data_IF_493916126974
#
_entry.id   IF_493916126974
#
_cell.length_a   1.000
_cell.length_b   1.000
_cell.length_c   1.000
_cell.angle_alpha   90.00
_cell.angle_beta   90.00
_cell.angle_gamma   90.00
#
_symmetry.space_group_name_H-M   'P 1'
#
loop_
_entity.id
_entity.type
_entity.pdbx_description
1 polymer ?
#
# COMPACT_ATOMS: atom_id res chain seq x y z
N UNK A 1 4.96 -0.20 -10.02
CA UNK A 1 3.52 0.34 -9.69
C UNK A 1 2.78 -0.73 -8.43
N UNK A 2 1.72 -0.46 -8.07
CA UNK A 2 1.47 -1.15 -6.23
C UNK A 2 -0.21 -1.18 -6.34
N UNK A 3 -0.09 -2.08 -6.13
CA UNK A 3 -1.73 -2.58 -5.94
C UNK A 3 -1.32 -2.78 -4.56
N UNK A 4 -2.84 -3.07 -4.34
CA UNK A 4 -3.30 -2.96 -2.51
C UNK A 4 -4.86 -3.46 -3.02
N UNK A 5 -5.18 -4.63 -2.05
CA UNK A 5 -7.11 -4.93 -1.70
C UNK A 5 -7.01 -4.85 -0.37
N UNK A 6 -7.76 -3.80 -0.04
CA UNK A 6 -8.48 -4.17 1.30
C UNK A 6 -9.38 -5.03 1.65
N UNK A 7 -9.31 -5.67 3.16
CA UNK A 7 -10.31 -6.86 3.57
C UNK A 7 -11.66 -5.59 3.87
N UNK A 8 -11.24 -4.79 4.84
CA UNK A 8 -11.19 -3.95 5.40
C UNK A 8 -11.88 -2.73 5.44
N UNK A 9 -12.12 -1.61 5.70
CA UNK A 9 -13.15 -0.53 5.73
C UNK A 9 -11.95 0.55 5.88
N UNK A 10 -10.61 0.67 5.49
CA UNK A 10 -9.85 1.81 5.77
C UNK A 10 -9.23 2.88 4.62
N UNK A 11 -8.44 4.03 5.11
CA UNK A 11 -7.79 4.78 4.24
C UNK A 11 -6.79 4.32 3.95
N UNK A 12 -6.30 4.43 2.74
CA UNK A 12 -4.58 4.02 2.46
C UNK A 12 -4.00 5.30 1.91
N UNK A 13 -2.82 5.32 2.33
CA UNK A 13 -2.19 6.87 1.39
C UNK A 13 -0.69 6.19 1.12
N UNK A 14 -0.75 6.54 -0.37
CA UNK A 14 0.39 6.10 -0.68
C UNK A 14 1.54 7.39 -1.12
N UNK A 15 3.06 7.31 -0.82
CA UNK A 15 3.78 8.27 -1.48
C UNK A 15 4.66 7.68 -2.45
N UNK A 16 5.05 8.42 -3.51
CA UNK A 16 5.46 8.14 -4.28
C UNK A 16 6.88 8.56 -4.02
N UNK A 17 8.32 8.24 -4.88
CA UNK A 17 9.40 8.63 -4.98
C UNK A 17 9.77 10.06 -5.34
N UNK A 18 8.57 10.60 -6.29
CA UNK A 18 8.24 12.03 -6.94
C UNK A 18 7.90 12.86 -5.60
N UNK A 19 7.21 12.25 -4.57
CA UNK A 19 6.71 13.29 -3.48
C UNK A 19 5.09 13.03 -3.59
N UNK A 20 4.89 12.91 -5.00
CA UNK A 20 3.22 12.56 -5.14
C UNK A 20 2.80 11.43 -3.56
N UNK A 21 2.01 12.35 -3.13
CA UNK A 21 0.79 11.60 -2.15
C UNK A 21 -0.29 11.25 -2.72
N UNK A 22 -0.56 9.99 -2.72
CA UNK A 22 -2.31 9.71 -3.16
C UNK A 22 -3.31 9.03 -2.01
N UNK A 23 -4.41 9.65 -1.19
CA UNK A 23 -4.68 8.87 -0.50
C UNK A 23 -6.17 8.30 -1.15
N UNK A 24 -6.39 7.00 -0.57
CA UNK A 24 -7.74 6.45 -1.12
C UNK A 24 -8.23 6.07 -0.27
N UNK A 25 -9.37 6.38 0.02
CA UNK A 25 -10.57 5.14 0.92
C UNK A 25 -10.80 4.07 -0.14
N UNK A 26 -10.61 3.22 0.95
CA UNK A 26 -11.10 1.69 0.33
C UNK A 26 -11.91 1.11 0.90
N UNK A 27 -12.90 0.42 0.53
CA UNK A 27 -14.34 -0.25 1.31
C UNK A 27 -13.68 -2.10 2.14
N UNK A 28 -14.55 -2.71 1.86
CA UNK A 28 -14.57 -3.71 2.59
C UNK A 28 -14.31 -4.70 1.22
N UNK A 29 -13.40 -5.13 0.91
CA UNK A 29 -12.66 -5.76 -0.17
C UNK A 29 -12.49 -5.01 -1.79
N UNK A 30 -12.16 -3.70 -1.68
CA UNK A 30 -11.72 -2.39 -2.17
C UNK A 30 -10.80 -2.75 -2.68
N UNK A 31 -10.46 -2.53 -3.94
CA UNK A 31 -8.94 -2.91 -4.22
C UNK A 31 -8.31 -1.57 -5.42
N UNK A 32 -7.30 -0.72 -5.49
CA UNK A 32 -6.60 0.39 -6.05
C UNK A 32 -5.43 -0.28 -6.27
N UNK A 33 -4.89 0.61 -7.33
CA UNK A 33 -3.47 0.66 -8.14
C UNK A 33 -3.11 1.80 -8.37
N UNK A 34 -1.97 2.24 -7.37
CA UNK A 34 -0.96 2.87 -7.42
C UNK A 34 -0.08 3.63 -8.70
N UNK A 35 0.13 4.16 -9.07
CA UNK A 35 0.68 4.36 -10.47
C UNK A 35 1.98 5.56 -10.16
N UNK A 36 3.25 5.20 -9.99
CA UNK A 36 4.43 6.24 -9.83
C UNK A 36 5.37 5.97 -9.94
N UNK A 37 6.52 6.69 -9.21
CA UNK A 37 8.02 6.20 -9.36
C UNK A 37 8.46 5.40 -7.90
N UNK A 38 9.32 4.46 -8.20
CA UNK A 38 9.56 4.05 -6.48
C UNK A 38 10.51 5.08 -6.02
N UNK A 39 10.36 4.94 -4.87
CA UNK A 39 10.54 4.16 -3.60
C UNK A 39 9.05 4.76 -3.40
N UNK A 40 8.40 3.40 -3.00
CA UNK A 40 6.56 3.98 -2.82
C UNK A 40 6.38 3.87 -1.10
N UNK A 41 6.50 4.18 -0.28
CA UNK A 41 5.63 4.37 0.94
C UNK A 41 4.32 4.52 1.19
N UNK A 42 3.59 3.09 1.13
CA UNK A 42 2.72 3.09 1.91
C UNK A 42 2.04 3.23 3.58
N UNK A 43 1.02 3.92 3.93
CA UNK A 43 0.75 4.50 4.92
C UNK A 43 -0.63 3.78 5.26
N UNK A 44 -1.35 3.00 6.11
CA UNK A 44 -2.82 2.75 6.65
C UNK A 44 -2.38 1.81 8.41
N UNK A 45 -3.69 2.31 8.43
CA UNK A 45 -3.70 1.70 9.69
C UNK A 45 -3.88 0.15 10.38
N UNK A 46 -4.02 -0.48 9.33
CA UNK A 46 -3.98 -2.13 9.73
C UNK A 46 -3.41 -2.84 8.31
N UNK A 47 -2.36 -2.64 8.13
CA UNK A 47 -1.32 -3.36 6.82
C UNK A 47 -1.78 -4.87 7.01
N UNK A 48 -2.12 -5.28 8.46
CA UNK A 48 -2.46 -6.85 8.00
C UNK A 48 -3.44 -7.50 7.30
N UNK A 49 -4.19 -6.47 7.40
CA UNK A 49 -5.84 -6.80 7.03
C UNK A 49 -5.73 -6.08 4.79
N UNK A 50 -4.61 -5.79 4.35
CA UNK A 50 -4.31 -5.45 3.45
C UNK A 50 -3.29 -6.22 2.58
N UNK A 51 -3.45 -6.70 1.21
CA UNK A 51 -3.05 -7.45 0.83
C UNK A 51 -2.23 -6.62 -0.32
N UNK A 52 -1.01 -6.68 -0.81
CA UNK A 52 -0.27 -5.64 -1.16
C UNK A 52 0.78 -6.25 -1.98
N UNK A 53 0.97 -5.57 -3.11
CA UNK A 53 1.66 -6.02 -4.31
C UNK A 53 2.45 -4.90 -5.06
N UNK A 54 3.67 -5.40 -4.99
CA UNK A 54 4.44 -4.24 -5.62
C UNK A 54 4.64 -5.09 -6.73
N UNK A 55 5.04 -4.42 -7.92
CA UNK A 55 5.04 -4.85 -9.43
C UNK A 55 5.34 -5.81 -9.40
N UNK A 56 4.46 -6.65 -9.35
CA UNK A 56 4.03 -8.51 -9.08
C UNK A 56 4.48 -9.47 -8.52
N UNK A 57 5.01 -8.80 -7.47
CA UNK A 57 5.06 -9.72 -5.95
C UNK A 57 4.50 -9.05 -4.72
N UNK A 58 3.95 -10.42 -4.20
CA UNK A 58 2.98 -10.25 -3.07
C UNK A 58 4.06 -9.46 -2.18
N UNK A 59 3.90 -8.62 -1.33
CA UNK A 59 4.73 -7.75 0.04
C UNK A 59 4.42 -8.68 0.92
N UNK A 60 5.26 -9.00 1.87
CA UNK A 60 4.75 -9.56 2.69
C UNK A 60 5.12 -8.64 4.24
N UNK A 61 4.37 -8.14 5.01
CA UNK A 61 4.39 -7.12 5.87
C UNK A 61 4.43 -8.65 7.53
N UNK A 62 5.94 -8.23 7.57
CA UNK A 62 6.50 -9.14 8.81
C UNK A 62 6.33 -8.96 10.45
N UNK A 63 5.69 -7.44 10.27
CA UNK A 63 5.17 -6.35 11.53
C UNK A 63 3.45 -6.73 11.45
N UNK A 64 2.63 -7.22 12.13
CA UNK A 64 1.31 -7.16 11.55
C UNK A 64 0.74 -5.58 12.44
N UNK A 65 1.47 -4.81 13.39
CA UNK A 65 1.48 -3.77 13.75
C UNK A 65 1.76 -2.63 12.93
N UNK A 66 2.58 -2.55 11.83
CA UNK A 66 2.95 -1.92 11.37
C UNK A 66 1.90 -0.97 10.69
N UNK A 67 2.35 0.28 10.78
CA UNK A 67 1.15 1.27 9.98
C UNK A 67 1.61 1.74 8.71
N UNK A 68 3.10 1.43 8.46
CA UNK A 68 3.76 1.84 7.36
C UNK A 68 4.62 0.81 6.55
N UNK A 69 5.08 0.58 5.05
CA UNK A 69 5.60 -0.02 4.26
C UNK A 69 6.78 0.69 3.68
N UNK A 70 7.65 1.06 3.36
CA UNK A 70 8.35 0.92 2.05
C UNK A 70 8.84 -0.22 0.97
N UNK A 71 8.44 0.50 0.07
CA UNK A 71 8.56 -0.33 -1.20
C UNK A 71 9.71 0.22 -2.01
N UNK A 72 10.92 -0.88 -2.18
CA UNK A 72 12.19 -0.07 -3.41
C UNK A 72 12.24 -1.22 -4.19
N UNK A 73 12.32 -0.69 -5.09
CA UNK A 73 13.47 -1.39 -6.44
C UNK A 73 15.14 -1.88 -5.70
N UNK A 74 15.13 -3.55 -5.90
CA UNK A 74 15.90 -3.53 -4.88
C UNK A 74 17.27 -4.03 -6.78
#
# INVERSE_FOLDING_TARGET
>A
MVYISSRIKQVVCVKDGTGKLEKRALDVNGSHSFFGKAPFVLMTTNLSQADIFFQGYRVRIDDPNASSVILEEV
#
